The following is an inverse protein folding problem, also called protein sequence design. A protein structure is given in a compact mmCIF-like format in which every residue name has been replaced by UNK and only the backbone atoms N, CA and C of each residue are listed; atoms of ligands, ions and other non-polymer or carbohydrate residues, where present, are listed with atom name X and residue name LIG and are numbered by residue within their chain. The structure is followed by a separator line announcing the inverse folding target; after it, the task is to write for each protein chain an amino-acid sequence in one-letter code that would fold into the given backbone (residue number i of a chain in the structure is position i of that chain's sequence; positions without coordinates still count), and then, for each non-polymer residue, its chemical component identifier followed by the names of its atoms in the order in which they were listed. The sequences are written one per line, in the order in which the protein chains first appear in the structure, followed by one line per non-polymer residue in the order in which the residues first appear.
data_IF_674095009977
#
_entry.id   IF_674095009977
#
_cell.length_a   1.000
_cell.length_b   1.000
_cell.length_c   1.000
_cell.angle_alpha   90.00
_cell.angle_beta   90.00
_cell.angle_gamma   90.00
#
_symmetry.space_group_name_H-M   'P 1'
#
loop_
_entity.id
_entity.type
_entity.pdbx_description
1 polymer ?
#
# COMPACT_ATOMS: atom_id res chain seq x y z
N UNK A 1 -12.90 -21.38 5.59
CA UNK A 1 -12.85 -22.67 6.25
C UNK A 1 -11.78 -23.26 6.48
N UNK A 2 -11.37 -23.28 7.75
CA UNK A 2 -9.92 -24.04 8.17
C UNK A 2 -9.80 -25.28 7.50
N UNK A 3 -8.72 -25.28 7.09
CA UNK A 3 -8.40 -26.28 6.11
C UNK A 3 -7.06 -26.57 7.82
N UNK A 4 -7.76 -27.77 8.44
CA UNK A 4 -6.76 -28.36 9.51
C UNK A 4 -5.77 -29.17 8.69
N UNK A 5 -4.01 -28.94 8.47
CA UNK A 5 -3.65 -29.91 7.19
C UNK A 5 -2.95 -30.66 8.86
N UNK A 6 -3.21 -31.60 8.47
CA UNK A 6 -3.01 -33.40 9.18
C UNK A 6 -0.96 -33.54 8.66
N UNK A 7 -0.80 -32.84 10.18
CA UNK A 7 0.66 -33.58 10.22
C UNK A 7 0.95 -34.87 11.25
N UNK A 8 1.05 -35.94 10.59
CA UNK A 8 1.25 -37.47 11.40
C UNK A 8 -0.08 -37.36 12.58
N UNK A 9 -1.16 -37.44 12.11
CA UNK A 9 -2.55 -37.02 12.79
C UNK A 9 -3.16 -36.64 14.28
N UNK A 10 -2.10 -35.31 14.68
CA UNK A 10 -2.61 -34.34 15.16
C UNK A 10 -2.90 -32.94 14.65
N UNK A 11 -3.87 -32.59 15.31
CA UNK A 11 -4.72 -31.59 14.67
C UNK A 11 -3.14 -30.22 14.99
N UNK A 12 -2.55 -29.88 14.15
CA UNK A 12 -2.01 -28.40 13.91
C UNK A 12 -3.00 -26.94 14.82
N UNK A 13 -1.95 -26.70 16.03
CA UNK A 13 -2.86 -25.35 16.43
C UNK A 13 -2.99 -24.47 15.22
N UNK A 14 -3.72 -22.80 15.71
CA UNK A 14 -3.99 -21.68 14.83
C UNK A 14 -3.01 -20.72 15.46
N UNK A 15 -2.33 -20.87 16.02
CA UNK A 15 -2.03 -19.18 17.08
C UNK A 15 -0.89 -18.29 15.75
N UNK A 16 -0.67 -19.01 14.74
CA UNK A 16 -0.20 -18.20 13.57
C UNK A 16 -1.07 -17.27 12.86
N UNK A 17 -2.19 -17.81 12.77
CA UNK A 17 -3.52 -17.23 12.41
C UNK A 17 -3.90 -16.19 13.28
N UNK A 18 -4.21 -16.26 13.92
CA UNK A 18 -4.28 -15.01 15.01
C UNK A 18 -2.76 -13.90 15.25
N UNK A 19 -2.05 -14.59 14.69
CA UNK A 19 -0.63 -13.22 14.88
C UNK A 19 -0.65 -12.77 13.12
N UNK A 20 -1.36 -13.74 12.20
CA UNK A 20 -1.38 -12.94 10.75
C UNK A 20 -2.86 -11.91 10.75
N UNK A 21 -3.77 -12.16 11.59
CA UNK A 21 -5.39 -11.61 11.93
C UNK A 21 -4.70 -9.96 12.66
N UNK A 22 -3.83 -10.30 13.91
CA UNK A 22 -3.12 -9.13 14.44
C UNK A 22 -2.51 -8.05 13.40
N UNK A 23 -1.93 -8.69 12.62
CA UNK A 23 -0.95 -7.57 11.68
C UNK A 23 -1.91 -6.87 10.36
N UNK A 24 -3.02 -7.90 10.13
CA UNK A 24 -4.24 -7.04 9.16
C UNK A 24 -4.60 -6.09 10.23
N UNK A 25 -5.24 -6.32 11.30
CA UNK A 25 -5.89 -5.28 12.32
C UNK A 25 -5.07 -4.09 12.26
N UNK A 26 -3.63 -4.22 11.96
CA UNK A 26 -2.67 -2.87 11.80
C UNK A 26 -2.68 -2.38 10.91
N UNK A 27 -2.93 -3.47 9.41
CA UNK A 27 -2.80 -2.51 8.51
C UNK A 27 -3.96 -1.42 8.12
N UNK A 28 -5.17 -2.44 8.97
CA UNK A 28 -6.37 -1.81 8.48
C UNK A 28 -6.70 -0.37 9.50
N UNK A 29 -6.59 -0.37 10.50
CA UNK A 29 -6.23 0.78 11.63
C UNK A 29 -4.96 2.35 10.68
N UNK A 30 -4.01 1.39 10.32
CA UNK A 30 -3.11 2.04 9.66
C UNK A 30 -3.91 3.49 8.50
N UNK A 31 -4.30 2.40 7.58
CA UNK A 31 -4.94 2.99 6.77
C UNK A 31 -6.40 4.12 7.34
N UNK A 32 -6.86 3.86 8.43
CA UNK A 32 -7.87 4.96 8.95
C UNK A 32 -7.33 5.99 9.20
N UNK A 33 -6.09 5.96 9.46
CA UNK A 33 -4.85 7.38 10.00
C UNK A 33 -4.93 8.27 8.40
N UNK A 34 -4.97 7.26 7.29
CA UNK A 34 -4.24 8.20 5.67
C UNK A 34 -6.02 8.53 5.35
N UNK A 35 -6.57 7.92 5.47
CA UNK A 35 -8.12 8.54 5.20
C UNK A 35 -8.74 9.24 6.10
N UNK A 36 -8.60 9.62 7.01
CA UNK A 36 -9.04 10.58 8.07
C UNK A 36 -9.22 11.94 7.58
N UNK A 37 -7.77 12.89 7.36
CA UNK A 37 -7.73 13.59 6.20
C UNK A 37 -8.64 14.06 5.33
N UNK A 38 -8.61 13.00 4.65
CA UNK A 38 -9.76 13.17 3.38
C UNK A 38 -11.28 13.10 3.45
N UNK A 39 -11.82 12.40 4.48
CA UNK A 39 -12.65 12.80 5.27
C UNK A 39 -12.97 14.04 5.59
N UNK A 40 -12.23 14.52 6.94
CA UNK A 40 -11.74 15.60 7.23
C UNK A 40 -11.72 17.14 6.68
N UNK A 41 -11.28 16.66 5.11
CA UNK A 41 -10.90 17.92 4.50
C UNK A 41 -12.17 19.14 4.27
N UNK A 42 -13.44 18.66 4.01
CA UNK A 42 -13.91 19.74 4.24
C UNK A 42 -14.28 20.80 5.47
N UNK A 43 -14.25 20.06 6.35
CA UNK A 43 -14.03 21.12 7.70
C UNK A 43 -12.76 22.00 8.05
N UNK A 44 -12.08 20.94 7.61
CA UNK A 44 -10.77 21.79 7.84
C UNK A 44 -10.38 22.50 6.93
N UNK A 45 -10.79 22.61 5.40
CA UNK A 45 -10.24 23.70 4.89
C UNK A 45 -11.38 25.29 5.16
N UNK A 46 -12.52 25.03 5.72
CA UNK A 46 -13.13 25.90 6.14
C UNK A 46 -12.48 26.49 7.21
N UNK A 47 -11.78 25.46 7.97
CA UNK A 47 -11.64 26.03 9.64
C UNK A 47 -10.06 26.81 9.31
N UNK A 48 -9.63 26.28 8.81
CA UNK A 48 -7.96 27.12 7.99
C UNK A 48 -8.06 27.98 6.96
N UNK A 49 -8.96 28.07 6.09
CA UNK A 49 -9.14 28.74 4.94
C UNK A 49 -7.83 28.25 4.03
N UNK A 50 -8.13 27.24 3.86
CA UNK A 50 -7.02 26.43 2.93
C UNK A 50 -7.74 26.29 1.19
N UNK A 51 -6.62 26.33 0.52
CA UNK A 51 -6.96 26.10 -0.83
C UNK A 51 -7.24 24.63 -1.61
N UNK A 52 -7.68 24.90 -2.28
CA UNK A 52 -7.18 22.89 -3.05
C UNK A 52 -5.71 22.43 -3.14
N UNK A 53 -4.93 23.61 -3.34
CA UNK A 53 -3.73 23.40 -3.57
C UNK A 53 -3.11 23.03 -1.99
N UNK A 54 -3.33 23.55 -0.96
CA UNK A 54 -2.77 23.58 0.12
C UNK A 54 -3.34 21.97 0.85
N UNK A 55 -4.26 21.66 0.54
CA UNK A 55 -5.12 20.21 0.55
C UNK A 55 -4.31 19.25 -0.21
N UNK A 56 -3.77 19.31 -1.41
CA UNK A 56 -2.91 18.65 -1.76
C UNK A 56 -1.77 18.74 -1.22
N UNK A 57 -1.42 19.32 -0.76
CA UNK A 57 0.18 19.32 -0.25
C UNK A 57 0.09 18.93 1.49
N UNK A 58 -1.30 18.65 1.90
CA UNK A 58 -1.71 18.24 3.25
C UNK A 58 -1.62 16.77 2.81
N UNK A 59 -2.47 16.20 1.93
CA UNK A 59 -2.65 14.66 1.79
C UNK A 59 -0.92 14.07 1.28
N UNK A 60 -0.09 15.34 0.71
CA UNK A 60 1.49 14.12 0.47
C UNK A 60 2.35 14.67 1.40
N UNK A 61 1.96 15.33 2.65
CA UNK A 61 2.98 15.11 3.56
C UNK A 61 3.18 14.29 4.15
N UNK A 62 2.13 13.14 3.86
CA UNK A 62 2.42 12.10 4.70
C UNK A 62 3.45 11.30 4.00
N UNK A 63 3.25 11.43 2.58
CA UNK A 63 3.74 10.13 1.34
C UNK A 63 5.73 10.58 1.76
N UNK A 64 5.67 11.87 1.83
CA UNK A 64 7.40 12.28 1.50
C UNK A 64 8.35 11.40 2.72
N UNK A 65 8.08 11.49 3.83
CA UNK A 65 8.47 10.94 4.46
C UNK A 65 8.82 9.15 4.51
N UNK A 66 7.16 8.80 4.68
CA UNK A 66 7.22 7.55 4.46
C UNK A 66 7.92 6.80 3.08
N UNK A 67 7.89 7.60 1.62
CA UNK A 67 8.55 7.02 0.66
C UNK A 67 9.86 6.83 1.25
N UNK A 68 11.22 8.15 1.30
CA UNK A 68 12.37 8.10 1.78
C UNK A 68 12.63 7.18 2.55
N UNK A 69 11.78 7.03 3.63
CA UNK A 69 12.22 6.23 4.55
C UNK A 69 11.60 4.26 4.87
N UNK A 70 11.27 3.81 3.58
CA UNK A 70 11.10 2.58 3.06
C UNK A 70 12.41 1.77 3.19
N UNK A 71 13.37 2.34 2.65
CA UNK A 71 14.84 1.47 2.83
C UNK A 71 15.30 1.69 4.71
N UNK A 72 15.63 2.95 4.90
CA UNK A 72 15.98 3.04 6.27
C UNK A 72 15.10 2.05 7.17
N UNK A 73 13.74 1.95 7.20
CA UNK A 73 13.01 1.09 7.99
C UNK A 73 13.12 -0.62 7.81
N UNK A 74 13.64 -0.81 6.78
CA UNK A 74 14.22 -1.81 6.47
C UNK A 74 15.48 -2.38 7.27
N UNK A 75 16.40 -1.88 7.18
CA UNK A 75 17.30 -2.05 7.55
C UNK A 75 17.63 -1.87 9.23
N UNK A 76 16.80 -0.65 10.00
CA UNK A 76 16.13 -0.61 11.14
C UNK A 76 16.01 -2.29 11.58
N UNK A 77 14.22 -2.54 10.77
CA UNK A 77 13.91 -3.88 10.98
C UNK A 77 14.91 -5.19 10.85
N UNK A 78 15.73 -4.96 9.96
CA UNK A 78 16.93 -6.53 10.34
C UNK A 78 17.53 -6.21 11.40
N UNK A 79 18.19 -5.10 11.93
CA UNK A 79 19.04 -4.63 12.95
C UNK A 79 17.96 -5.11 14.54
N UNK A 80 16.91 -4.24 14.48
CA UNK A 80 16.10 -4.65 16.05
C UNK A 80 15.00 -5.50 16.07
N UNK A 81 15.08 -6.34 14.59
CA UNK A 81 13.97 -7.24 14.42
C UNK A 81 12.59 -6.89 14.72
N UNK A 82 11.18 -7.84 14.70
CA UNK A 82 10.18 -7.15 14.17
C UNK A 82 9.44 -6.57 15.64
N UNK A 83 9.42 -7.47 16.53
CA UNK A 83 9.02 -7.22 17.59
C UNK A 83 9.19 -5.70 18.86
N UNK A 84 11.10 -5.11 18.46
CA UNK A 84 10.89 -4.07 18.48
C UNK A 84 10.24 -3.01 17.83
N UNK A 85 10.50 -2.94 16.46
CA UNK A 85 10.46 -1.70 15.54
C UNK A 85 8.86 -2.31 15.28
N UNK A 86 8.14 -3.12 15.50
CA UNK A 86 6.86 -2.91 15.68
C UNK A 86 5.72 -2.26 16.63
N UNK A 87 6.61 -2.77 17.92
CA UNK A 87 6.18 -2.11 19.04
C UNK A 87 6.31 -0.61 18.91
N UNK A 88 7.39 0.18 18.85
CA UNK A 88 7.83 1.46 18.83
C UNK A 88 6.89 1.95 17.22
N UNK A 89 6.78 1.56 16.18
CA UNK A 89 6.46 2.36 15.34
C UNK A 89 4.62 2.40 16.18
N UNK A 90 4.12 1.08 16.32
CA UNK A 90 2.71 1.33 16.10
C UNK A 90 2.74 2.14 17.66
N UNK A 91 3.10 2.55 18.76
CA UNK A 91 3.60 4.07 19.19
C UNK A 91 3.69 4.99 18.91
N UNK A 92 4.80 5.25 18.04
CA UNK A 92 4.98 6.78 17.16
C UNK A 92 3.99 7.19 16.74
N UNK A 93 2.82 5.63 15.87
CA UNK A 93 2.05 6.27 14.68
C UNK A 93 1.26 7.01 15.79
N UNK A 94 0.02 6.10 16.73
CA UNK A 94 -0.67 6.60 17.83
C UNK A 94 -0.53 7.60 18.57
N UNK A 95 0.71 8.10 18.52
CA UNK A 95 1.24 9.65 19.06
C UNK A 95 1.25 10.54 17.99
N UNK A 96 1.56 10.60 16.55
CA UNK A 96 1.03 11.17 15.54
C UNK A 96 -0.42 11.54 15.36
N UNK A 97 -0.98 10.65 15.26
CA UNK A 97 -2.68 10.97 15.15
C UNK A 97 -3.00 11.50 16.28
N UNK A 98 -2.30 11.19 17.53
CA UNK A 98 -3.17 12.30 18.12
C UNK A 98 -2.82 14.13 18.64
N UNK A 99 -1.53 13.81 18.11
CA UNK A 99 -0.42 15.52 17.73
C UNK A 99 -1.94 16.02 16.92
N UNK A 100 -2.07 15.64 16.18
CA UNK A 100 -2.83 15.59 14.85
C UNK A 100 -4.07 16.57 15.36
N UNK A 101 -4.91 16.25 16.55
CA UNK A 101 -5.78 16.87 17.07
C UNK A 101 -5.82 18.18 17.85
N UNK A 102 -4.32 18.56 18.12
CA UNK A 102 -4.06 19.71 18.51
C UNK A 102 -4.09 20.70 17.31
N UNK A 103 -3.33 20.81 16.54
CA UNK A 103 -3.03 21.15 15.11
C UNK A 103 -3.80 22.51 14.93
N UNK A 104 -3.46 23.55 14.90
CA UNK A 104 -4.12 24.90 14.72
C UNK A 104 -3.90 25.29 13.03
N UNK A 105 -2.78 25.20 12.33
CA UNK A 105 -2.95 25.58 11.13
C UNK A 105 -2.46 24.79 9.82
N UNK A 106 -2.48 25.31 8.92
CA UNK A 106 -1.79 24.12 7.99
C UNK A 106 -0.05 23.73 8.32
N UNK A 107 0.77 24.25 8.94
CA UNK A 107 1.85 23.76 9.55
C UNK A 107 1.98 22.77 10.44
N UNK A 108 0.66 22.83 11.61
CA UNK A 108 0.71 21.95 12.16
C UNK A 108 0.15 20.55 12.22
N UNK A 109 -0.70 21.36 10.92
CA UNK A 109 -1.35 19.33 10.04
C UNK A 109 -0.05 19.00 9.28
N UNK A 110 0.42 19.71 8.44
CA UNK A 110 1.52 19.26 7.89
C UNK A 110 2.89 18.46 8.52
N UNK A 111 3.64 19.18 9.89
CA UNK A 111 4.01 18.51 10.49
C UNK A 111 3.84 17.31 11.05
N UNK A 112 2.09 17.11 11.61
CA UNK A 112 2.02 16.07 12.42
C UNK A 112 1.66 14.56 11.21
N UNK A 113 1.39 15.31 10.07
CA UNK A 113 0.84 14.03 8.95
C UNK A 113 2.45 13.53 8.32
N UNK A 114 3.61 14.58 8.67
CA UNK A 114 4.81 14.23 8.30
C UNK A 114 5.68 12.90 9.16
N UNK A 115 5.45 13.29 10.65
CA UNK A 115 5.86 12.50 11.58
C UNK A 115 4.90 11.40 11.50
N UNK A 116 3.14 10.82 11.05
CA UNK A 116 3.27 10.07 11.16
C UNK A 116 3.80 9.19 9.81
N UNK A 117 3.70 10.02 8.16
CA UNK A 117 4.47 9.01 7.59
C UNK A 117 5.63 8.61 7.79
N UNK A 118 6.77 8.94 8.74
CA UNK A 118 7.80 8.59 9.63
C UNK A 118 7.89 7.26 10.66
N UNK A 119 6.69 7.30 10.98
CA UNK A 119 6.14 6.40 12.15
C UNK A 119 5.11 5.14 11.39
N UNK A 120 4.35 4.98 10.34
CA UNK A 120 4.24 4.49 9.38
C UNK A 120 4.79 3.15 8.62
N UNK A 121 6.63 4.51 8.35
CA UNK A 121 7.07 3.71 7.24
C UNK A 121 7.60 2.74 7.54
N UNK A 122 7.67 1.81 8.48
CA UNK A 122 8.02 0.41 8.79
C UNK A 122 6.90 -0.88 9.19
N UNK A 123 5.81 -0.12 8.94
CA UNK A 123 4.27 -1.16 9.29
C UNK A 123 4.09 -1.75 7.99
N UNK A 124 4.28 -1.75 6.97
CA UNK A 124 4.36 -2.98 6.14
C UNK A 124 5.53 -3.85 6.25
N UNK A 125 7.00 -3.45 6.25
CA UNK A 125 8.05 -4.15 6.49
C UNK A 125 8.04 -4.79 7.63
N UNK A 126 7.32 -4.56 8.32
CA UNK A 126 7.02 -5.32 9.60
C UNK A 126 6.16 -6.12 9.90
N UNK A 127 5.02 -6.20 8.61
CA UNK A 127 3.95 -7.00 8.69
C UNK A 127 4.18 -8.22 7.31
N UNK A 128 5.10 -8.02 6.36
CA UNK A 128 5.92 -8.87 5.76
C UNK A 128 6.70 -9.89 6.50
N UNK A 129 7.72 -8.81 7.20
CA UNK A 129 8.74 -10.09 8.01
C UNK A 129 7.85 -11.08 8.83
N UNK A 130 7.24 -10.17 9.92
CA UNK A 130 6.56 -11.42 10.86
C UNK A 130 5.90 -12.72 9.84
N UNK A 131 5.39 -12.34 8.61
CA UNK A 131 4.48 -13.58 8.46
C UNK A 131 5.24 -13.82 7.23
N UNK A 132 6.71 -14.17 7.11
CA UNK A 132 8.20 -14.44 7.09
C UNK A 132 8.34 -15.29 8.28
N UNK A 133 8.30 -15.27 9.20
CA UNK A 133 8.44 -16.08 10.47
C UNK A 133 7.50 -16.80 10.96
N UNK A 134 6.22 -16.32 10.86
CA UNK A 134 5.13 -17.48 11.37
C UNK A 134 4.32 -18.18 10.61
N UNK A 135 4.36 -17.95 9.00
CA UNK A 135 3.87 -18.60 8.09
C UNK A 135 5.07 -19.73 7.19
N UNK A 136 4.33 -21.00 6.93
CA UNK A 136 4.72 -21.76 6.36
C UNK A 136 4.85 -21.40 4.86
N UNK A 137 5.95 -21.50 3.79
CA UNK A 137 5.76 -21.23 2.89
C UNK A 137 4.42 -21.01 1.69
N UNK A 138 3.74 -22.57 2.10
CA UNK A 138 2.22 -22.84 0.92
C UNK A 138 0.90 -21.94 1.90
N UNK A 139 1.47 -21.20 3.28
CA UNK A 139 0.12 -20.79 4.22
C UNK A 139 0.93 -18.58 3.77
N UNK A 140 1.87 -18.84 3.47
CA UNK A 140 2.26 -17.39 3.06
C UNK A 140 1.42 -16.69 2.36
N UNK A 141 1.14 -16.80 1.29
CA UNK A 141 0.14 -16.14 0.33
C UNK A 141 -1.24 -15.35 1.09
N UNK A 142 -1.65 -16.59 1.32
CA UNK A 142 -3.20 -16.73 2.12
C UNK A 142 -2.78 -14.67 3.53
N UNK A 143 -1.51 -15.39 4.35
CA UNK A 143 -1.91 -14.57 5.13
C UNK A 143 -0.93 -13.03 4.40
N UNK A 144 -0.72 -13.26 4.01
CA UNK A 144 0.06 -11.92 2.94
C UNK A 144 -1.45 -10.98 2.36
N UNK A 145 -2.14 -11.58 1.81
CA UNK A 145 -3.13 -11.24 1.49
C UNK A 145 -4.32 -10.82 2.55
N UNK A 146 -4.47 -10.96 3.68
CA UNK A 146 -5.22 -10.64 5.07
C UNK A 146 -4.70 -9.45 5.22
N UNK A 147 -3.67 -8.92 5.48
CA UNK A 147 -3.29 -7.48 5.69
C UNK A 147 -3.47 -6.89 4.56
N UNK A 148 -3.14 -7.32 3.24
CA UNK A 148 -3.18 -6.50 1.99
C UNK A 148 -5.31 -5.88 1.51
N UNK A 149 -5.54 -6.65 1.84
CA UNK A 149 -7.19 -7.00 1.70
C UNK A 149 -7.76 -5.72 2.94
N UNK A 150 -6.98 -5.76 3.80
CA UNK A 150 -7.74 -4.77 5.06
C UNK A 150 -7.26 -3.23 4.68
N UNK A 151 -6.23 -2.95 4.43
CA UNK A 151 -5.85 -1.81 3.52
C UNK A 151 -7.20 -1.51 2.60
N UNK A 152 -7.67 -2.30 1.75
CA UNK A 152 -8.97 -2.13 0.99
C UNK A 152 -10.29 -1.71 1.54
N UNK A 153 -10.38 -2.92 2.57
CA UNK A 153 -11.41 -2.92 2.93
C UNK A 153 -11.44 -2.04 4.61
N UNK A 154 -10.18 -1.03 4.58
CA UNK A 154 -10.10 -0.30 5.77
C UNK A 154 -11.21 1.01 5.24
N UNK A 155 -11.40 1.19 4.20
CA UNK A 155 -11.80 2.18 3.51
C UNK A 155 -13.61 2.33 2.98
N UNK A 156 -13.68 0.44 3.46
CA UNK A 156 -15.12 0.50 3.04
C UNK A 156 -15.63 0.90 3.98
N UNK A 157 -14.84 0.63 5.60
CA UNK A 157 -15.81 0.86 6.95
C UNK A 157 -15.24 2.17 7.73
N UNK A 158 -14.03 2.41 7.32
CA UNK A 158 -13.27 3.37 7.88
C UNK A 158 -13.67 4.83 7.39
N UNK A 159 -13.87 5.30 6.08
CA UNK A 159 -14.33 6.26 5.82
C UNK A 159 -16.18 6.70 6.19
N UNK A 160 -17.25 5.65 6.32
CA UNK A 160 -18.30 6.29 7.07
C UNK A 160 -18.11 6.09 8.51
N UNK A 161 -17.21 5.35 8.93
CA UNK A 161 -17.13 5.36 10.73
C UNK A 161 -16.35 7.48 10.60
N UNK A 162 -15.41 7.54 10.10
CA UNK A 162 -15.00 8.79 10.45
C UNK A 162 -15.97 10.26 9.85
N UNK A 163 -16.23 9.92 8.90
CA UNK A 163 -17.34 11.16 8.62
C UNK A 163 -18.23 10.93 9.79
N UNK A 164 -19.24 9.86 10.60
CA UNK A 164 -19.87 10.28 11.36
C UNK A 164 -19.35 10.87 12.86
N UNK A 165 -17.89 10.51 12.74
CA UNK A 165 -17.40 11.32 13.86
C UNK A 165 -16.88 13.07 13.52
N UNK A 166 -16.82 12.69 12.58
CA UNK A 166 -16.54 14.19 11.81
C UNK A 166 -17.45 15.11 12.17
N UNK A 167 -18.82 14.77 11.00
CA UNK A 167 -19.84 15.64 11.54
C UNK A 167 -20.72 15.56 12.65
N UNK A 168 -20.44 14.92 14.15
CA UNK A 168 -21.01 14.94 15.13
C UNK A 168 -20.03 15.62 16.06
N UNK A 169 -18.99 15.63 15.99
CA UNK A 169 -17.86 15.79 17.17
C UNK A 169 -17.21 16.60 16.66
N UNK A 170 -16.63 16.92 15.06
CA UNK A 170 -16.11 17.53 14.37
C UNK A 170 -14.53 16.72 14.15
N UNK A 171 -13.91 18.01 13.28
CA UNK A 171 -12.81 16.64 12.49
C UNK A 171 -11.56 16.59 13.48
N UNK A 172 -11.42 17.21 14.68
CA UNK A 172 -10.30 17.09 15.29
C UNK A 172 -10.57 15.47 16.21
N UNK A 173 -12.18 15.43 16.51
CA UNK A 173 -12.19 14.04 16.91
C UNK A 173 -12.19 12.81 16.35
N UNK A 174 -12.53 12.94 14.91
CA UNK A 174 -11.91 12.27 13.76
C UNK A 174 -10.48 11.55 13.56
N UNK A 175 -9.29 11.93 13.89
CA UNK A 175 -8.11 12.18 14.24
C UNK A 175 -8.00 11.60 16.09
N UNK A 176 -9.22 11.66 16.96
CA UNK A 176 -8.46 11.30 18.58
C UNK A 176 -9.08 10.26 18.68
N UNK A 177 -10.30 9.96 17.50
CA UNK A 177 -10.47 8.28 17.43
C UNK A 177 -9.70 7.33 16.65
N UNK A 178 -9.01 7.73 15.52
CA UNK A 178 -8.03 7.13 14.94
C UNK A 178 -6.80 6.74 15.82
N UNK A 179 -6.39 7.93 16.78
CA UNK A 179 -5.36 7.71 17.54
C UNK A 179 -5.68 6.74 18.86
N UNK A 180 -6.84 7.04 19.28
CA UNK A 180 -7.56 5.61 20.18
C UNK A 180 -7.18 4.36 19.34
N UNK A 181 -7.86 4.29 18.59
CA UNK A 181 -7.24 2.90 17.93
C UNK A 181 -6.24 2.34 17.57
N UNK A 182 -5.57 3.13 17.04
CA UNK A 182 -3.82 3.06 17.15
C UNK A 182 -3.19 2.61 18.73
N UNK A 183 -3.39 3.27 19.35
CA UNK A 183 -3.34 3.13 21.02
C UNK A 183 -3.52 1.76 20.95
N UNK A 184 -4.76 1.75 20.96
CA UNK A 184 -5.30 -0.32 21.10
C UNK A 184 -4.63 -1.02 20.79
N UNK A 185 -4.38 -0.67 19.17
CA UNK A 185 -3.04 -1.39 18.00
C UNK A 185 -1.98 -1.85 18.77
N UNK A 186 -1.60 -0.85 19.39
CA UNK A 186 -0.28 -0.80 20.07
C UNK A 186 -0.09 -1.63 21.43
N UNK A 187 -1.44 -1.49 22.22
CA UNK A 187 -1.20 -2.44 23.16
C UNK A 187 -1.44 -4.16 22.70
N UNK A 188 -2.35 -3.89 22.22
CA UNK A 188 -2.94 -5.73 21.28
C UNK A 188 -1.47 -6.16 20.95
N UNK A 189 -0.58 -5.59 20.05
CA UNK A 189 0.68 -5.93 19.60
C UNK A 189 1.86 -5.76 21.01
N UNK A 190 2.23 -4.97 21.68
CA UNK A 190 2.76 -5.69 22.85
C UNK A 190 2.16 -6.39 23.57
N UNK A 191 1.06 -7.31 23.60
CA UNK A 191 0.76 -8.00 24.46
C UNK A 191 0.57 -9.52 23.93
N UNK A 192 0.08 -9.20 22.63
CA UNK A 192 -0.05 -10.69 21.77
C UNK A 192 1.13 -11.12 20.89
N UNK A 193 1.88 -10.21 20.03
CA UNK A 193 2.73 -10.54 19.50
C UNK A 193 4.01 -10.76 19.85
N UNK A 194 4.82 -11.78 19.60
CA UNK A 194 6.14 -12.51 19.91
C UNK A 194 7.02 -12.71 18.82
N UNK A 195 8.36 -12.88 18.34
CA UNK A 195 8.67 -13.70 17.58
C UNK A 195 8.42 -14.96 17.91
N UNK A 196 8.59 -16.58 16.93
CA UNK A 196 8.15 -17.65 17.36
C UNK A 196 8.62 -18.27 18.44
N UNK A 197 10.07 -18.07 18.34
CA UNK A 197 11.07 -18.83 19.20
C UNK A 197 10.65 -18.23 20.54
N UNK A 198 9.78 -17.23 20.83
CA UNK A 198 10.09 -16.56 22.47
C UNK A 198 8.39 -16.89 22.01
N UNK A 199 7.30 -17.05 21.83
CA UNK A 199 5.88 -17.17 21.89
C UNK A 199 5.92 -18.40 22.78
N UNK A 200 5.72 -18.53 24.21
CA UNK A 200 4.99 -19.35 24.97
C UNK A 200 3.89 -20.08 24.86
N UNK A 201 2.96 -19.09 24.09
CA UNK A 201 1.66 -19.72 23.44
C UNK A 201 1.47 -20.55 21.93
N UNK A 202 2.57 -21.00 21.55
CA UNK A 202 2.76 -21.52 20.61
C UNK A 202 3.11 -22.61 20.90
N UNK A 203 2.73 -23.95 20.18
CA UNK A 203 2.82 -25.26 20.57
C UNK A 203 4.30 -25.74 19.58
N UNK A 204 5.09 -26.63 20.43
CA UNK A 204 5.97 -27.33 19.74
C UNK A 204 5.68 -28.05 18.62
N UNK A 205 4.57 -28.53 18.17
CA UNK A 205 3.69 -29.14 17.00
C UNK A 205 3.67 -28.09 16.08
N UNK A 206 2.64 -26.79 16.42
CA UNK A 206 3.13 -25.68 15.58
C UNK A 206 4.22 -25.24 15.20
N UNK A 207 5.14 -25.38 15.77
CA UNK A 207 6.36 -24.27 15.57
C UNK A 207 7.46 -25.36 14.74
N UNK A 208 7.05 -26.82 15.08
CA UNK A 208 7.83 -27.91 13.76
C UNK A 208 6.96 -27.60 12.55
N UNK A 209 5.76 -27.29 12.58
CA UNK A 209 5.15 -27.50 11.49
C UNK A 209 5.43 -26.34 10.92
N UNK A 210 5.73 -25.25 11.70
CA UNK A 210 6.12 -23.61 10.96
C UNK A 210 7.70 -24.07 10.23
N UNK A 211 8.52 -24.30 10.75
CA UNK A 211 9.97 -24.31 10.44
C UNK A 211 9.76 -25.46 9.27
N UNK A 212 9.17 -26.01 9.22
CA UNK A 212 9.54 -27.94 8.41
C UNK A 212 8.73 -27.27 7.27
N UNK A 213 7.89 -26.06 7.05
CA UNK A 213 6.99 -25.73 6.63
C UNK A 213 7.87 -24.59 5.78
N UNK A 214 9.47 -24.36 5.90
CA UNK A 214 9.97 -23.63 5.45
C UNK A 214 9.60 -21.72 5.40
N UNK A 215 9.19 -22.08 6.94
CA UNK A 215 9.41 -20.04 7.14
C UNK A 215 10.98 -20.10 7.48
N UNK A 216 10.76 -18.53 7.42
CA UNK A 216 11.67 -17.87 7.31
C UNK A 216 12.54 -17.38 8.44
N UNK A 217 13.92 -18.65 8.97
CA UNK A 217 14.56 -17.89 9.97
C UNK A 217 14.60 -16.86 10.56
N UNK A 218 14.35 -16.67 11.85
CA UNK A 218 14.76 -15.39 13.20
C UNK A 218 15.85 -14.83 13.10
N UNK A 219 16.26 -13.73 12.05
CA UNK A 219 17.69 -13.82 12.80
C UNK A 219 17.75 -11.77 11.52
N UNK A 220 19.21 -11.30 11.49
CA UNK A 220 19.56 -10.37 10.11
C UNK A 220 19.98 -10.57 9.52
N UNK A 221 19.80 -10.44 8.16
CA UNK A 221 19.84 -10.88 6.45
C UNK A 221 21.07 -9.72 6.61
N UNK A 222 22.30 -10.28 6.09
CA UNK A 222 23.68 -9.41 5.45
C UNK A 222 23.82 -9.39 4.12
N UNK A 223 22.91 -8.97 3.00
CA UNK A 223 22.78 -9.20 1.86
C UNK A 223 23.33 -7.91 1.33
N UNK A 224 24.43 -7.54 0.38
CA UNK A 224 24.75 -5.83 0.24
C UNK A 224 23.75 -5.61 -0.82
N UNK A 225 22.60 -4.99 -0.46
CA UNK A 225 21.70 -4.30 -1.20
C UNK A 225 22.37 -3.85 -1.97
N UNK A 226 23.55 -3.07 -2.12
CA UNK A 226 23.96 -1.75 -2.89
C UNK A 226 23.91 -1.94 -4.07
N UNK A 227 24.68 -3.43 -4.48
CA UNK A 227 25.34 -4.25 -5.78
C UNK A 227 24.08 -4.57 -6.61
N UNK A 228 23.36 -4.93 -6.05
CA UNK A 228 21.77 -5.39 -6.67
C UNK A 228 20.93 -4.26 -7.01
N UNK A 229 20.98 -3.30 -6.31
CA UNK A 229 20.43 -2.24 -6.87
C UNK A 229 20.95 -1.62 -8.30
N UNK A 230 22.12 -1.20 -8.28
CA UNK A 230 23.14 -1.02 -9.53
C UNK A 230 22.49 -1.90 -10.43
N UNK A 231 22.88 -3.17 -10.39
CA UNK A 231 22.36 -4.12 -11.62
C UNK A 231 20.69 -3.80 -11.93
N UNK A 232 19.80 -4.10 -11.04
CA UNK A 232 18.57 -3.80 -11.53
C UNK A 232 17.96 -1.89 -12.17
N UNK A 233 18.59 -1.33 -11.54
CA UNK A 233 18.75 -0.09 -12.50
C UNK A 233 18.68 0.22 -13.55
N UNK A 234 19.78 -0.92 -14.03
CA UNK A 234 20.10 -1.26 -15.75
C UNK A 234 19.25 -2.17 -16.65
N UNK A 235 17.99 -2.39 -15.78
CA UNK A 235 17.27 -3.31 -16.74
C UNK A 235 15.95 -2.90 -16.89
N UNK A 236 15.61 -2.97 -18.48
CA UNK A 236 14.29 -2.38 -18.55
C UNK A 236 13.18 -2.70 -18.03
N UNK A 237 13.47 -4.05 -17.87
CA UNK A 237 12.09 -4.92 -17.24
C UNK A 237 11.53 -4.02 -16.24
N UNK A 238 12.88 -4.03 -15.23
CA UNK A 238 12.38 -3.57 -14.54
C UNK A 238 11.75 -1.87 -14.10
N UNK A 239 12.07 -1.34 -14.78
CA UNK A 239 11.57 0.18 -15.21
C UNK A 239 10.27 0.05 -16.02
N UNK A 240 10.09 -1.19 -16.81
CA UNK A 240 8.41 -1.33 -17.32
C UNK A 240 7.53 -1.40 -16.06
N UNK A 241 7.74 -2.50 -15.09
CA UNK A 241 6.55 -2.74 -14.16
C UNK A 241 7.11 -1.60 -13.15
N UNK A 242 7.81 -0.89 -12.67
CA UNK A 242 8.11 0.37 -11.82
C UNK A 242 7.24 1.75 -12.83
N UNK A 243 7.50 2.45 -13.98
CA UNK A 243 6.31 2.58 -14.49
C UNK A 243 4.78 2.55 -14.52
N UNK A 244 4.72 1.20 -15.03
CA UNK A 244 3.40 0.65 -14.81
C UNK A 244 2.93 0.72 -13.28
N UNK A 245 3.50 0.07 -12.87
CA UNK A 245 2.65 0.29 -11.12
C UNK A 245 2.75 1.59 -10.47
N UNK A 246 3.53 2.35 -10.93
CA UNK A 246 3.79 3.97 -10.33
C UNK A 246 2.20 5.02 -11.86
N UNK A 247 2.11 4.39 -12.48
CA UNK A 247 0.63 4.99 -12.74
C UNK A 247 0.02 3.96 -12.58
N UNK A 248 -0.28 3.27 -11.60
CA UNK A 248 -1.01 2.45 -11.26
C UNK A 248 -1.61 3.45 -9.83
N UNK A 249 -0.54 3.70 -9.15
CA UNK A 249 -0.29 4.29 -8.21
C UNK A 249 -0.58 5.86 -8.21
N UNK A 250 -0.74 6.56 -8.74
CA UNK A 250 -0.88 7.41 -8.88
C UNK A 250 -2.86 7.93 -8.74
N UNK A 251 -3.48 6.90 -9.99
CA UNK A 251 -5.07 6.70 -9.76
C UNK A 251 -5.58 6.58 -8.53
N UNK A 252 -4.88 5.40 -7.76
CA UNK A 252 -5.06 4.92 -6.52
C UNK A 252 -5.19 5.72 -5.43
N UNK A 253 -4.10 6.94 -5.37
CA UNK A 253 -4.22 7.49 -4.39
C UNK A 253 -4.82 9.00 -4.99
N UNK A 254 -4.91 8.96 -6.08
CA UNK A 254 -5.69 10.16 -6.44
C UNK A 254 -7.70 9.83 -5.28
N UNK A 255 -7.76 8.95 -5.89
CA UNK A 255 -9.32 8.39 -5.28
C UNK A 255 -9.05 8.05 -3.85
N UNK A 256 -8.19 8.15 -2.91
CA UNK A 256 -7.40 7.46 -2.11
C UNK A 256 -7.93 9.01 -1.12
N UNK A 257 -7.36 10.25 -1.89
CA UNK A 257 -7.25 11.16 -1.05
C UNK A 257 -8.18 12.46 -1.48
N UNK A 258 -9.12 12.07 -3.09
CA UNK A 258 -9.73 13.15 -3.20
C UNK A 258 -11.31 12.79 -3.53
N UNK A 259 -11.39 11.46 -2.94
CA UNK A 259 -12.97 10.99 -3.67
C UNK A 259 -13.78 11.31 -2.54
N UNK A 260 -13.42 11.90 -1.35
CA UNK A 260 -14.59 12.03 -0.86
C UNK A 260 -14.89 13.43 -1.09
N UNK A 261 -13.88 14.60 -0.95
CA UNK A 261 -13.91 15.55 -1.32
C UNK A 261 -14.48 15.97 -2.81
N UNK A 262 -14.07 15.32 -4.12
CA UNK A 262 -14.57 15.11 -5.06
C UNK A 262 -16.64 15.15 -5.11
N UNK A 263 -17.25 14.08 -4.28
CA UNK A 263 -18.42 13.95 -3.93
C UNK A 263 -18.76 15.27 -2.77
N UNK A 264 -18.35 15.89 -2.26
CA UNK A 264 -18.96 17.18 -1.57
C UNK A 264 -18.68 18.48 -2.72
N UNK A 265 -17.93 18.38 -3.01
CA UNK A 265 -17.01 19.77 -3.91
C UNK A 265 -18.26 19.85 -5.11
N UNK A 266 -17.99 18.93 -5.70
CA UNK A 266 -18.77 18.63 -7.27
C UNK A 266 -19.93 18.18 -7.50
N UNK A 267 -20.08 16.99 -6.56
CA UNK A 267 -21.94 16.77 -6.76
C UNK A 267 -22.62 17.31 -5.18
N UNK A 268 -22.24 18.15 -4.56
CA UNK A 268 -22.46 19.09 -4.04
C UNK A 268 -23.61 18.17 -2.38
N UNK A 269 -22.84 16.85 -1.81
CA UNK A 269 -23.48 16.03 -0.94
C UNK A 269 -22.46 16.44 0.07
N UNK A 270 -23.81 16.34 1.43
CA UNK A 270 -22.86 16.32 2.67
C UNK A 270 -21.96 15.18 2.88
N UNK A 271 -21.09 15.46 3.91
CA UNK A 271 -20.09 15.16 4.27
C UNK A 271 -20.39 13.23 4.40
N UNK A 272 -21.57 13.15 5.46
CA UNK A 272 -22.24 12.03 5.60
C UNK A 272 -22.58 11.20 4.57
N UNK A 273 -23.16 11.93 3.43
CA UNK A 273 -23.79 11.34 1.87
C UNK A 273 -22.44 10.74 1.42
N UNK A 274 -21.90 11.57 0.98
CA UNK A 274 -19.87 11.22 0.31
C UNK A 274 -19.32 9.98 0.73
N UNK A 275 -19.50 10.24 2.25
CA UNK A 275 -18.82 8.90 2.55
C UNK A 275 -19.52 7.50 2.19
N UNK A 276 -21.04 7.81 2.52
CA UNK A 276 -21.61 6.30 2.03
C UNK A 276 -21.17 5.85 0.64
N UNK A 277 -21.59 6.85 -0.20
CA UNK A 277 -21.32 7.06 -2.04
C UNK A 277 -19.55 6.77 -1.79
N UNK A 278 -18.50 6.94 -0.88
CA UNK A 278 -17.38 6.44 -1.51
C UNK A 278 -16.75 5.14 -0.95
N UNK A 279 -17.37 4.74 -0.23
CA UNK A 279 -17.75 3.19 0.34
C UNK A 279 -17.87 2.49 -0.91
N UNK A 280 -18.96 2.62 -1.70
CA UNK A 280 -19.15 1.71 -2.99
C UNK A 280 -17.72 1.12 -3.76
N UNK A 281 -17.18 2.38 -4.29
CA UNK A 281 -16.12 1.65 -5.15
C UNK A 281 -15.15 1.16 -4.63
N UNK A 282 -15.09 1.49 -3.36
CA UNK A 282 -13.69 0.67 -2.48
C UNK A 282 -14.40 -0.84 -2.09
N UNK A 283 -15.53 -1.10 -1.93
CA UNK A 283 -16.23 -2.17 -1.57
C UNK A 283 -15.98 -3.21 -3.14
N UNK A 284 -16.42 -2.45 -3.96
CA UNK A 284 -16.09 -3.07 -5.70
C UNK A 284 -14.71 -3.61 -5.58
N UNK A 285 -13.74 -2.56 -5.52
CA UNK A 285 -12.44 -2.83 -5.20
C UNK A 285 -11.87 -3.65 -4.16
N UNK A 286 -12.30 -4.01 -3.18
CA UNK A 286 -12.22 -4.90 -2.37
C UNK A 286 -12.50 -6.32 -3.36
N UNK A 287 -13.57 -6.63 -3.83
CA UNK A 287 -14.27 -7.70 -4.22
C UNK A 287 -13.42 -8.34 -5.23
N UNK A 288 -12.86 -7.24 -6.45
CA UNK A 288 -12.19 -7.40 -7.26
C UNK A 288 -10.62 -8.25 -7.42
N UNK A 289 -10.25 -7.29 -6.13
CA UNK A 289 -9.04 -7.63 -5.54
C UNK A 289 -8.34 -8.71 -5.09
N UNK A 290 -9.63 -9.76 -4.58
CA UNK A 290 -9.84 -10.96 -4.53
C UNK A 290 -10.00 -11.79 -5.03
N UNK A 291 -11.13 -11.68 -6.26
CA UNK A 291 -12.06 -12.61 -6.84
C UNK A 291 -10.72 -12.46 -8.05
N UNK A 292 -10.83 -11.13 -8.83
CA UNK A 292 -9.70 -11.00 -10.08
C UNK A 292 -8.54 -11.08 -10.04
N UNK A 293 -7.71 -10.14 -8.78
CA UNK A 293 -6.17 -10.10 -8.74
C UNK A 293 -6.00 -11.37 -8.16
N UNK A 294 -6.99 -11.96 -7.35
CA UNK A 294 -6.12 -13.16 -6.65
C UNK A 294 -6.24 -14.74 -7.00
N UNK A 295 -7.33 -14.70 -7.06
CA UNK A 295 -8.29 -16.36 -7.34
C UNK A 295 -8.59 -16.77 -8.72
N UNK A 296 -8.96 -15.79 -9.90
CA UNK A 296 -9.21 -16.02 -10.73
C UNK A 296 -7.82 -16.46 -11.92
N UNK A 297 -6.95 -15.78 -11.01
CA UNK A 297 -5.33 -15.87 -12.16
C UNK A 297 -5.16 -16.89 -11.92
N UNK A 298 -5.02 -17.59 -10.60
CA UNK A 298 -3.97 -18.93 -10.11
C UNK A 298 -5.18 -20.15 -10.30
N UNK A 299 -6.65 -19.65 -10.59
CA UNK A 299 -7.20 -20.67 -11.19
C UNK A 299 -7.08 -21.29 -12.91
N UNK A 300 -6.91 -19.52 -13.62
CA UNK A 300 -6.63 -20.08 -14.62
C UNK A 300 -4.90 -20.39 -15.15
N UNK A 301 -3.95 -19.78 -14.31
CA UNK A 301 -2.74 -20.77 -14.63
C UNK A 301 -2.73 -22.18 -13.97
N UNK A 302 -3.65 -22.40 -13.12
CA UNK A 302 -3.91 -24.00 -12.92
C UNK A 302 -4.41 -24.67 -13.63
N UNK A 303 -5.04 -23.87 -14.79
CA UNK A 303 -5.89 -25.17 -15.69
C UNK A 303 -5.24 -25.06 -17.21
N UNK A 304 -3.95 -24.51 -17.03
CA UNK A 304 -2.11 -24.72 -18.15
C UNK A 304 -2.33 -23.46 -18.76
N UNK A 305 -2.71 -22.18 -18.58
CA UNK A 305 -2.85 -21.24 -19.30
C UNK A 305 -1.54 -20.64 -19.08
N UNK A 306 -0.94 -19.82 -20.42
CA UNK A 306 0.13 -19.07 -20.37
C UNK A 306 0.37 -18.07 -18.84
N UNK A 307 0.85 -18.03 -18.00
CA UNK A 307 1.40 -17.33 -16.74
C UNK A 307 1.57 -15.79 -17.26
N UNK A 308 2.29 -15.23 -18.25
CA UNK A 308 2.96 -14.00 -18.50
C UNK A 308 1.30 -13.17 -19.47
N UNK A 309 0.64 -14.22 -20.66
CA UNK A 309 -0.93 -13.57 -21.03
C UNK A 309 -1.61 -13.27 -20.16
N UNK A 310 -2.11 -14.35 -19.10
CA UNK A 310 -3.33 -14.14 -18.01
C UNK A 310 -2.83 -13.02 -17.21
N UNK A 311 -1.29 -12.66 -16.88
CA UNK A 311 -0.87 -11.34 -15.72
C UNK A 311 -1.00 -10.14 -16.35
N UNK A 312 -0.63 -10.14 -17.36
CA UNK A 312 -0.72 -9.15 -18.37
C UNK A 312 -2.13 -8.98 -19.34
N UNK A 313 -2.76 -10.02 -19.37
CA UNK A 313 -3.85 -9.39 -19.69
C UNK A 313 -4.50 -8.64 -18.33
N UNK A 314 -4.99 -8.96 -17.19
CA UNK A 314 -5.47 -8.64 -15.81
C UNK A 314 -4.98 -7.28 -15.95
N UNK A 315 -3.29 -6.87 -15.93
CA UNK A 315 -2.73 -5.84 -15.80
C UNK A 315 -2.89 -4.36 -16.60
N UNK A 316 -3.34 -5.14 -18.19
CA UNK A 316 -3.83 -4.14 -18.77
C UNK A 316 -5.25 -3.76 -19.23
N UNK A 317 -6.42 -4.95 -18.72
CA UNK A 317 -7.38 -4.62 -18.65
C UNK A 317 -8.19 -4.10 -17.28
N UNK A 318 -7.33 -4.46 -16.50
CA UNK A 318 -6.93 -3.75 -15.09
C UNK A 318 -7.30 -1.98 -15.17
N UNK A 319 -6.25 -1.73 -16.03
CA UNK A 319 -5.82 -0.53 -15.95
C UNK A 319 -6.83 0.58 -17.50
N UNK A 320 -7.13 -0.23 -18.42
CA UNK A 320 -8.24 0.01 -19.13
C UNK A 320 -9.28 0.50 -18.21
N UNK A 321 -10.24 -0.50 -17.13
CA UNK A 321 -10.85 0.11 -16.56
C UNK A 321 -10.84 1.44 -15.30
N UNK A 322 -9.20 1.53 -15.37
CA UNK A 322 -8.87 2.38 -14.54
C UNK A 322 -9.82 3.79 -15.41
N UNK A 323 -9.62 3.66 -16.92
CA UNK A 323 -9.98 4.94 -17.71
C UNK A 323 -11.67 5.18 -17.57
N UNK A 324 -12.28 4.37 -17.16
CA UNK A 324 -13.88 4.18 -16.89
C UNK A 324 -14.43 5.86 -15.82
N UNK A 325 -12.95 6.27 -14.96
CA UNK A 325 -13.29 7.51 -14.57
C UNK A 325 -13.71 8.82 -15.17
N UNK A 326 -13.18 8.78 -16.86
CA UNK A 326 -13.87 9.71 -17.48
C UNK A 326 -15.56 9.97 -17.76
N UNK A 327 -16.20 8.64 -17.47
CA UNK A 327 -17.72 8.96 -17.37
C UNK A 327 -17.87 9.32 -16.66
N UNK A 328 -17.75 9.43 -15.49
CA UNK A 328 -17.55 10.55 -13.69
C UNK A 328 -17.56 11.95 -14.28
N UNK A 329 -16.94 12.35 -15.26
CA UNK A 329 -17.10 14.00 -16.18
C UNK A 329 -17.45 13.92 -16.76
N UNK A 330 -18.25 13.47 -17.32
CA UNK A 330 -19.74 13.53 -18.13
C UNK A 330 -21.28 13.38 -17.20
N UNK A 331 -21.03 13.63 -16.06
CA UNK A 331 -22.43 13.28 -15.51
C UNK A 331 -22.03 14.02 -14.17
N UNK A 332 -23.36 14.80 -13.64
CA UNK A 332 -23.75 15.45 -12.78
C UNK A 332 -24.88 14.70 -11.48
N UNK A 333 -24.67 13.46 -11.79
CA UNK A 333 -25.58 12.78 -11.48
C UNK A 333 -25.14 11.72 -10.21
N UNK A 334 -24.65 12.02 -9.04
CA UNK A 334 -24.25 11.16 -8.42
C UNK A 334 -23.98 9.51 -8.35
N UNK A 335 -25.02 9.25 -8.44
CA UNK A 335 -25.20 7.68 -8.55
C UNK A 335 -23.99 7.17 -10.51
N UNK A 336 -24.52 7.94 -11.31
CA UNK A 336 -23.63 7.25 -12.46
C UNK A 336 -22.10 7.62 -12.35
N UNK A 337 -21.29 9.20 -11.47
CA UNK A 337 -20.46 9.40 -11.38
C UNK A 337 -19.93 8.19 -10.42
N UNK A 338 -20.53 7.50 -9.32
CA UNK A 338 -19.93 6.40 -8.38
C UNK A 338 -19.80 4.93 -9.32
N UNK A 339 -20.66 4.79 -9.76
CA UNK A 339 -20.94 3.92 -11.15
C UNK A 339 -19.42 3.72 -12.05
N UNK A 340 -19.05 5.00 -12.67
CA UNK A 340 -18.03 5.18 -13.52
C UNK A 340 -16.67 4.80 -12.36
N UNK A 341 -16.64 5.26 -11.21
CA UNK A 341 -15.69 5.19 -10.19
C UNK A 341 -15.40 3.83 -9.71
N UNK A 342 -16.41 3.01 -9.45
CA UNK A 342 -16.41 1.83 -9.51
C UNK A 342 -16.01 1.24 -9.99
N UNK A 343 -16.15 1.05 -11.47
CA UNK A 343 -15.76 0.03 -12.55
C UNK A 343 -14.32 0.64 -12.61
N UNK A 344 -14.11 1.98 -12.45
CA UNK A 344 -12.37 2.33 -12.56
C UNK A 344 -11.35 1.92 -11.50
N UNK A 345 -12.21 1.89 -10.35
CA UNK A 345 -11.34 1.59 -9.28
C UNK A 345 -11.01 0.19 -8.78
N UNK A 346 -12.30 -0.53 -9.42
CA UNK A 346 -12.80 -2.07 -8.90
C UNK A 346 -11.19 -3.04 -10.28
N UNK A 347 -11.83 -1.99 -11.42
CA UNK A 347 -10.33 -2.21 -12.53
C UNK A 347 -8.95 -2.47 -11.95
N UNK A 348 -8.72 -0.93 -11.85
CA UNK A 348 -6.82 -0.72 -10.79
C UNK A 348 -6.86 -1.83 -9.71
N UNK A 349 -7.98 -2.25 -8.81
CA UNK A 349 -7.95 -3.03 -7.56
C UNK A 349 -7.51 -4.43 -8.34
N UNK A 350 -8.53 -4.80 -9.17
CA UNK A 350 -7.90 -6.16 -9.78
C UNK A 350 -6.53 -6.07 -10.46
N UNK A 351 -5.95 -5.60 -10.77
CA UNK A 351 -4.50 -5.09 -11.12
C UNK A 351 -3.18 -4.98 -10.14
N UNK A 352 -3.70 -4.67 -9.17
CA UNK A 352 -2.99 -4.92 -8.31
C UNK A 352 -1.94 -5.70 -7.04
N UNK A 353 -2.57 -6.98 -6.99
CA UNK A 353 -1.92 -8.07 -6.46
C UNK A 353 -1.19 -8.84 -7.62
N UNK A 354 -1.37 -8.53 -8.91
CA UNK A 354 -0.89 -9.11 -10.03
C UNK A 354 0.56 -8.37 -9.93
N UNK A 355 0.41 -7.00 -10.01
CA UNK A 355 1.71 -6.06 -9.81
C UNK A 355 2.58 -6.27 -9.08
N UNK A 356 2.27 -6.78 -7.47
CA UNK A 356 2.72 -7.13 -6.05
C UNK A 356 3.05 -8.58 -6.27
N UNK A 357 2.79 -9.21 -6.98
CA UNK A 357 3.63 -10.88 -7.46
C UNK A 357 4.51 -10.33 -8.18
N UNK A 358 5.11 -9.37 -9.25
CA UNK A 358 5.56 -9.45 -10.31
C UNK A 358 7.46 -9.39 -9.71
N UNK A 359 7.46 -8.73 -8.61
CA UNK A 359 8.94 -8.79 -8.15
C UNK A 359 9.72 -9.95 -8.16
N UNK A 360 8.73 -11.19 -7.87
CA UNK A 360 9.34 -12.51 -7.12
C UNK A 360 9.21 -13.50 -8.58
N UNK A 361 8.37 -13.08 -9.42
CA UNK A 361 8.69 -13.88 -10.83
C UNK A 361 9.62 -12.86 -11.96
N UNK A 362 9.87 -11.87 -11.50
CA UNK A 362 10.93 -11.48 -12.42
C UNK A 362 12.45 -11.12 -11.87
N UNK A 363 12.64 -11.12 -10.42
CA UNK A 363 14.32 -10.84 -10.05
C UNK A 363 15.28 -11.44 -10.27
N UNK A 364 15.83 -11.16 -10.07
CA UNK A 364 17.08 -12.52 -10.29
C UNK A 364 17.11 -13.44 -8.18
N UNK A 365 18.12 -14.18 -8.05
CA UNK A 365 18.10 -14.89 -6.74
C UNK A 365 18.52 -13.97 -6.23
N UNK A 366 17.89 -13.23 -4.79
CA UNK A 366 18.44 -12.72 -3.77
C UNK A 366 17.70 -10.88 -4.18
N UNK A 367 16.93 -11.00 -5.24
CA UNK A 367 16.86 -9.16 -6.06
C UNK A 367 15.50 -9.21 -5.58
N UNK A 368 14.58 -9.95 -5.54
CA UNK A 368 13.12 -9.82 -4.93
C UNK A 368 12.91 -8.85 -4.16
N UNK A 369 13.52 -8.70 -3.10
CA UNK A 369 13.04 -7.57 -2.00
C UNK A 369 13.72 -6.31 -2.48
N UNK A 370 14.97 -5.79 -3.74
CA UNK A 370 15.14 -4.82 -4.40
C UNK A 370 14.47 -4.87 -5.71
N UNK A 371 13.62 -5.40 -6.61
CA UNK A 371 12.83 -5.17 -7.28
C UNK A 371 11.65 -4.77 -6.97
N UNK A 372 10.96 -5.06 -5.34
CA UNK A 372 10.22 -4.82 -5.08
C UNK A 372 10.15 -3.64 -4.35
N UNK A 373 11.51 -3.28 -3.47
CA UNK A 373 11.67 -1.81 -3.27
C UNK A 373 11.69 -1.12 -4.30
N UNK A 374 12.32 -0.76 -5.36
CA UNK A 374 12.32 0.15 -6.59
C UNK A 374 10.90 0.25 -6.75
N UNK A 375 10.06 -0.32 -7.07
CA UNK A 375 8.33 -0.09 -7.76
C UNK A 375 7.75 -0.08 -6.55
N UNK A 376 8.10 -0.24 -5.13
CA UNK A 376 6.79 0.28 -4.25
C UNK A 376 8.08 2.15 -4.03
N UNK A 377 9.12 2.25 -3.78
CA UNK A 377 9.42 3.82 -4.04
C UNK A 377 9.11 4.48 -4.95
N UNK A 378 8.67 4.00 -6.77
CA UNK A 378 8.32 5.15 -7.24
C UNK A 378 6.56 4.93 -7.18
N UNK A 379 6.01 3.93 -6.87
CA UNK A 379 4.57 3.54 -6.54
C UNK A 379 4.08 4.69 -5.21
N UNK A 380 5.20 5.05 -4.25
CA UNK A 380 5.23 6.20 -2.64
C UNK A 380 4.98 7.25 -3.39
N UNK A 381 6.16 7.41 -4.28
CA UNK A 381 6.42 9.05 -4.94
C UNK A 381 4.77 9.41 -5.73
N UNK A 382 3.64 8.57 -6.57
CA UNK A 382 2.98 9.26 -7.16
C UNK A 382 1.41 9.06 -5.47
N UNK A 383 1.91 8.60 -4.20
CA UNK A 383 0.83 9.63 -3.41
C UNK A 383 1.66 10.78 -2.80
N UNK A 384 2.76 11.11 -3.20
CA UNK A 384 2.87 12.65 -3.15
C UNK A 384 2.93 13.14 -4.43
N UNK A 385 3.04 13.08 -5.93
CA UNK A 385 2.40 13.46 -6.76
C UNK A 385 1.19 13.47 -6.98
N UNK A 386 0.08 12.51 -6.82
CA UNK A 386 -1.13 12.79 -7.10
C UNK A 386 -2.03 14.22 -6.62
N UNK A 387 -2.06 13.87 -5.25
CA UNK A 387 -2.79 14.94 -4.25
C UNK A 387 -2.35 16.00 -4.61
N UNK A 388 -1.04 16.57 -4.74
CA UNK A 388 -0.54 17.50 -4.97
C UNK A 388 -0.98 18.11 -6.68
N UNK A 389 -1.00 17.67 -7.63
CA UNK A 389 -1.24 17.77 -8.79
C UNK A 389 -2.62 18.17 -9.23
N UNK A 390 -3.33 17.17 -8.33
CA UNK A 390 -5.16 17.31 -7.63
C UNK A 390 -5.25 18.35 -7.44
N UNK A 391 -4.51 18.67 -6.51
CA UNK A 391 -5.12 19.94 -5.55
C UNK A 391 -4.71 21.34 -6.58
N UNK A 392 -3.66 21.03 -7.23
CA UNK A 392 -3.09 22.76 -8.28
C UNK A 392 -4.60 22.63 -9.43
N UNK A 393 -4.91 21.30 -10.24
CA UNK A 393 -5.14 21.78 -11.23
C UNK A 393 -6.83 21.83 -10.68
N UNK A 394 -7.49 21.42 -9.24
CA UNK A 394 -8.63 21.91 -8.81
C UNK A 394 -9.21 23.21 -7.97
N UNK A 395 -7.60 23.73 -7.87
CA UNK A 395 -7.45 25.27 -7.33
C UNK A 395 -7.81 26.58 -8.62
N UNK A 396 -6.49 25.75 -9.43
CA UNK A 396 -6.84 26.93 -10.82
C UNK A 396 -8.20 26.68 -11.53
N UNK A 397 -8.96 25.38 -11.58
CA UNK A 397 -9.63 25.14 -12.77
C UNK A 397 -11.11 25.38 -12.09
N UNK A 398 -11.06 24.58 -10.76
CA UNK A 398 -12.49 24.57 -10.14
C UNK A 398 -12.77 23.37 -10.88
N UNK A 399 -12.72 22.11 -10.85
CA UNK A 399 -12.85 21.36 -11.54
C UNK A 399 -12.08 20.11 -11.50
N UNK A 400 -12.56 19.06 -11.44
CA UNK A 400 -11.85 17.48 -11.18
C UNK A 400 -11.53 16.75 -12.77
N UNK A 401 -12.09 17.78 -13.48
CA UNK A 401 -12.38 16.85 -14.90
C UNK A 401 -10.93 16.68 -15.52
N UNK A 402 -10.13 18.18 -15.35
CA UNK A 402 -8.81 17.94 -15.97
C UNK A 402 -7.87 17.33 -15.11
N UNK A 403 -7.95 16.97 -13.87
CA UNK A 403 -6.84 15.81 -12.74
C UNK A 403 -7.55 14.23 -12.89
N UNK A 404 -8.63 14.28 -13.48
CA UNK A 404 -8.86 12.77 -13.93
C UNK A 404 -8.22 12.88 -15.54
N UNK A 405 -8.52 13.24 -16.29
CA UNK A 405 -7.53 13.34 -17.72
C UNK A 405 -6.21 13.65 -17.32
N UNK A 406 -5.09 14.08 -16.64
CA UNK A 406 -3.94 13.68 -15.99
C UNK A 406 -4.03 12.12 -15.60
N UNK A 407 -4.99 11.80 -14.61
CA UNK A 407 -4.47 10.47 -14.38
C UNK A 407 -4.94 9.53 -15.47
N UNK A 408 -5.65 9.68 -16.18
CA UNK A 408 -6.27 9.03 -17.89
C UNK A 408 -4.51 8.85 -18.12
N UNK A 409 -3.92 10.08 -18.48
CA UNK A 409 -2.50 10.26 -19.60
C UNK A 409 -1.30 9.17 -18.93
N UNK A 410 -1.67 9.35 -17.49
CA UNK A 410 -0.28 8.54 -16.40
C UNK A 410 -0.48 6.98 -16.68
N UNK A 411 -2.06 6.60 -16.89
CA UNK A 411 -2.33 5.31 -16.96
C UNK A 411 -2.19 4.76 -18.32
N UNK A 412 -2.37 5.49 -19.16
CA UNK A 412 -2.00 4.74 -20.87
C UNK A 412 -0.39 5.16 -20.90
N UNK A 413 0.24 5.62 -20.09
CA UNK A 413 1.83 5.67 -19.97
C UNK A 413 2.06 4.01 -19.07
N UNK A 414 1.72 4.11 -18.50
CA UNK A 414 1.67 2.81 -17.34
C UNK A 414 1.28 1.48 -18.42
N UNK A 415 0.21 1.74 -19.51
CA UNK A 415 -0.19 0.29 -20.08
C UNK A 415 1.13 0.01 -21.39
N UNK A 416 1.51 1.37 -22.13
CA UNK A 416 2.13 1.41 -22.55
C UNK A 416 3.80 0.28 -21.72
N UNK A 417 3.94 0.98 -20.60
CA UNK A 417 4.95 0.34 -19.85
C UNK A 417 4.55 -1.07 -19.95
N UNK A 418 3.75 -1.50 -19.50
CA UNK A 418 3.39 -2.88 -19.04
C UNK A 418 3.59 -4.10 -20.42
N UNK A 419 2.71 -3.44 -21.41
CA UNK A 419 2.86 -4.27 -22.82
C UNK A 419 3.89 -3.62 -23.37
N UNK A 420 4.96 -3.08 -23.87
CA UNK A 420 6.02 -2.78 -24.32
C UNK A 420 7.18 -3.01 -23.66
N UNK A 421 7.23 -2.10 -22.72
CA UNK A 421 9.19 -2.24 -21.89
C UNK A 421 9.11 -3.14 -20.79
N UNK A 422 8.15 -3.92 -19.95
CA UNK A 422 8.05 -4.77 -19.30
C UNK A 422 8.69 -5.96 -20.32
N UNK A 423 8.28 -5.83 -21.44
CA UNK A 423 8.79 -7.36 -21.85
C UNK A 423 7.85 -8.47 -21.14
N UNK A 424 8.35 -9.94 -21.77
CA UNK A 424 7.65 -11.04 -20.86
C UNK A 424 7.70 -11.40 -19.10
N UNK A 425 7.06 -11.99 -18.33
CA UNK A 425 6.88 -12.17 -17.38
C UNK A 425 7.97 -13.31 -17.34
N UNK A 426 9.47 -12.72 -17.35
CA UNK A 426 10.40 -13.97 -16.69
C UNK A 426 11.74 -13.06 -15.89
N UNK A 427 12.48 -14.27 -15.21
CA UNK A 427 13.53 -14.41 -14.58
C UNK A 427 14.64 -13.31 -15.53
N UNK A 428 15.17 -12.30 -14.87
CA UNK A 428 16.15 -11.40 -15.31
C UNK A 428 17.47 -12.38 -15.09
N UNK A 429 18.14 -12.49 -16.16
CA UNK A 429 19.37 -13.34 -15.46
C UNK A 429 20.12 -12.83 -14.09
N UNK A 430 20.97 -13.67 -13.90
CA UNK A 430 21.99 -13.31 -12.60
C UNK A 430 22.70 -12.62 -13.06
N UNK A 431 23.92 -11.40 -11.97
CA UNK A 431 24.68 -10.41 -12.24
C UNK A 431 26.09 -11.34 -13.01
N UNK A 432 26.60 -11.10 -13.87
CA UNK A 432 27.89 -11.55 -14.52
C UNK A 432 29.04 -11.04 -13.72
N UNK A 433 30.04 -11.79 -13.48
CA UNK A 433 31.39 -11.36 -12.99
C UNK A 433 31.86 -9.89 -13.62
N UNK A 434 31.51 -10.31 -15.37
CA UNK A 434 31.85 -8.69 -15.61
C UNK A 434 30.33 -7.63 -15.40
N UNK A 435 29.79 -7.44 -15.05
CA UNK A 435 28.69 -6.68 -14.39
C UNK A 435 28.93 -6.20 -13.01
N UNK A 436 30.09 -7.13 -12.58
CA UNK A 436 30.58 -6.61 -11.13
C UNK A 436 31.87 -5.80 -11.25
N UNK A 437 32.76 -5.76 -12.32
CA UNK A 437 34.12 -5.46 -12.56
C UNK A 437 33.73 -3.76 -13.06
N UNK A 438 32.73 -3.95 -13.95
CA UNK A 438 32.35 -2.65 -14.60
C UNK A 438 31.87 -2.04 -13.12
N UNK A 439 31.02 -2.39 -12.66
CA UNK A 439 30.91 -1.36 -11.37
C UNK A 439 31.82 -1.33 -10.21
N UNK A 440 33.01 -1.80 -10.19
CA UNK A 440 34.21 -1.44 -9.51
C UNK A 440 34.47 -0.41 -9.94
N UNK A 441 34.85 -0.69 -11.01
CA UNK A 441 35.51 0.24 -12.01
C UNK A 441 34.78 1.82 -12.09
N UNK A 442 33.84 1.88 -12.13
CA UNK A 442 32.63 3.39 -11.73
C UNK A 442 32.87 3.90 -10.46
N UNK A 443 32.91 2.73 -9.45
CA UNK A 443 33.28 3.27 -8.00
C UNK A 443 34.22 3.88 -7.32
N UNK A 444 35.42 3.99 -8.73
CA UNK A 444 36.94 4.09 -7.98
C UNK A 444 37.27 5.24 -8.67
N UNK A 445 36.03 5.60 -9.69
CA UNK A 445 36.24 7.18 -10.55
C UNK A 445 35.59 8.05 -9.98
N UNK A 446 34.64 7.88 -8.76
CA UNK A 446 33.63 9.03 -8.11
C UNK A 446 34.50 9.69 -6.57
N UNK A 447 35.49 8.85 -6.55
CA UNK A 447 36.42 9.51 -5.21
C UNK A 447 37.00 10.96 -5.72
N UNK A 448 37.02 12.47 -4.80
CA UNK A 448 37.28 13.52 -5.43
C UNK A 448 38.76 12.89 -5.08
N UNK A 449 39.61 12.92 -5.63
CA UNK A 449 40.94 13.01 -5.24
C UNK A 449 41.25 15.13 -5.23
N UNK A 450 40.94 15.34 -3.49
CA UNK A 450 41.02 16.92 -3.25
C UNK A 450 41.14 16.64 -1.45
#
# INVERSE_FOLDING_TARGET
MAHASEVSGQRVPNRRWAIGLLLGIGVLINYFDRINLSVAAPQMKEAFNLSPADMGLLFSAFFWPYALLQVPAGLFLDRFGVTRVGRWGAFLWGLASAITVFASGFGGVFAARAVLGIAEAPGFPVSSKATGYWFPRKERALATAIFDAAAKFSNVIGVPLVAVVVVNAGWRWGFGVTALLSFAYFIAFLVIYRDPSKDSKLSPVELDYIQKGGATPEGTSSASVFGMLGYLLTKTKVWGLTIGFAAYGYSFYLFLTWLPGYLVQTMHMSILKSAGFAAIPWAVATVTDLVVGGWLIDHLIARGKDETRVRKAVLVTGMLFGLAVFGATQTVNPVWAIFWISIALGGLAAAAPVGWSLPSLIAPKGGVGTVGGIMNFANNLMGVAAPIVTGFIVGATNSFTNAFLVAGVILAVGIVSFVFVMGPIQAIPEPTDRDEDARRATSKTSTPTG
#
